data_IF_844644483112
#
_entry.id   IF_844644483112
#
_cell.length_a   1.000
_cell.length_b   1.000
_cell.length_c   1.000
_cell.angle_alpha   90.00
_cell.angle_beta   90.00
_cell.angle_gamma   90.00
#
_symmetry.space_group_name_H-M   'P 1'
#
loop_
_entity.id
_entity.type
_entity.pdbx_description
1 polymer ?
#
# COMPACT_ATOMS: atom_id res chain seq x y z
N UNK A 1 12.02 14.90 19.40
CA UNK A 1 10.96 14.11 18.33
C UNK A 1 11.61 14.30 17.49
N UNK A 2 11.85 12.86 16.60
CA UNK A 2 13.00 12.65 15.56
C UNK A 2 11.37 12.79 14.86
N UNK A 3 11.94 14.09 13.43
CA UNK A 3 10.98 13.64 12.49
C UNK A 3 10.92 12.08 11.82
N UNK A 4 9.71 11.76 11.60
CA UNK A 4 9.35 10.70 11.27
C UNK A 4 10.00 10.40 9.51
N UNK A 5 10.85 9.92 8.86
CA UNK A 5 10.86 9.97 7.58
C UNK A 5 10.17 9.51 6.21
N UNK A 6 8.94 8.96 6.62
CA UNK A 6 7.95 8.67 5.94
C UNK A 6 7.03 9.93 5.70
N UNK A 7 7.37 11.20 6.68
CA UNK A 7 6.45 12.53 6.15
C UNK A 7 7.44 13.40 5.20
N UNK A 8 8.88 13.07 4.91
CA UNK A 8 9.45 13.93 4.06
C UNK A 8 9.03 13.86 2.79
N UNK A 9 9.42 14.63 1.86
CA UNK A 9 9.21 15.11 0.91
C UNK A 9 10.39 13.97 -0.06
N UNK A 10 11.27 14.10 0.09
CA UNK A 10 12.19 13.23 -0.02
C UNK A 10 12.27 11.43 0.54
N UNK A 11 11.13 11.26 0.52
CA UNK A 11 11.68 9.59 1.24
C UNK A 11 11.71 8.66 -0.09
N UNK A 12 11.27 9.07 -1.17
CA UNK A 12 11.64 8.14 -2.90
C UNK A 12 13.44 8.31 -2.97
N UNK A 13 13.47 9.68 -2.74
CA UNK A 13 15.39 9.55 -2.88
C UNK A 13 16.17 8.62 -1.76
N UNK A 14 15.76 8.67 -0.50
CA UNK A 14 16.08 8.31 0.55
C UNK A 14 15.94 6.69 0.23
N UNK A 15 15.45 5.87 -0.31
CA UNK A 15 15.15 4.76 -0.72
C UNK A 15 16.26 4.47 -1.70
N UNK A 16 16.37 5.13 -2.35
CA UNK A 16 17.28 5.13 -3.48
C UNK A 16 18.69 4.84 -2.76
N UNK A 17 19.09 5.77 -1.80
CA UNK A 17 19.99 5.77 -0.89
C UNK A 17 20.31 4.62 -0.50
N UNK A 18 19.42 4.42 0.29
CA UNK A 18 19.70 2.67 0.84
C UNK A 18 19.48 1.59 -0.16
N UNK A 19 18.98 1.79 -1.05
CA UNK A 19 19.57 0.58 -2.55
C UNK A 19 20.73 0.51 -2.99
N UNK A 20 21.27 1.99 -2.88
CA UNK A 20 22.80 2.28 -3.08
C UNK A 20 23.87 1.63 -2.16
N UNK A 21 23.34 1.56 -0.86
CA UNK A 21 23.98 0.89 0.46
C UNK A 21 24.12 -0.39 0.60
N UNK A 22 23.13 -1.02 -0.10
CA UNK A 22 22.51 -2.35 0.10
C UNK A 22 23.45 -3.07 -1.68
N UNK A 23 24.64 -2.28 -2.66
CA UNK A 23 24.80 -2.71 -3.18
C UNK A 23 24.63 -2.04 -4.74
N UNK A 24 23.18 -1.45 -5.02
CA UNK A 24 22.55 -1.44 -6.18
C UNK A 24 23.12 0.25 -6.81
N UNK A 25 23.30 -0.38 -8.00
CA UNK A 25 23.64 1.48 -8.96
C UNK A 25 22.39 1.80 -8.61
N UNK A 26 22.50 3.33 -8.98
CA UNK A 26 21.52 4.24 -8.45
C UNK A 26 20.66 4.08 -9.54
N UNK A 27 20.26 3.81 -10.74
CA UNK A 27 19.57 3.50 -11.97
C UNK A 27 18.70 2.48 -11.64
N UNK A 28 19.52 1.29 -11.25
CA UNK A 28 18.93 -0.29 -11.03
C UNK A 28 18.22 0.05 -9.36
N UNK A 29 18.55 0.61 -8.19
CA UNK A 29 17.46 1.24 -7.54
C UNK A 29 16.23 2.02 -7.49
N UNK A 30 16.45 3.33 -8.35
CA UNK A 30 15.31 3.97 -9.19
C UNK A 30 14.07 2.84 -9.36
N UNK A 31 14.76 2.09 -10.45
CA UNK A 31 13.87 1.45 -11.50
C UNK A 31 12.80 0.19 -10.62
N UNK A 32 13.90 -0.51 -9.84
CA UNK A 32 13.31 -1.77 -9.05
C UNK A 32 12.33 -1.09 -7.77
N UNK A 33 12.85 0.66 -7.28
CA UNK A 33 11.25 1.59 -6.51
C UNK A 33 9.98 1.43 -7.21
N UNK A 34 10.69 2.07 -8.74
CA UNK A 34 9.42 2.54 -9.16
C UNK A 34 8.52 1.35 -9.78
N UNK A 35 9.27 -0.16 -9.94
CA UNK A 35 8.35 -1.74 -10.05
C UNK A 35 7.55 -1.63 -8.88
N UNK A 36 8.02 -1.70 -7.78
CA UNK A 36 7.40 -2.20 -6.29
C UNK A 36 6.43 -0.79 -6.44
N UNK A 37 6.61 0.66 -5.93
CA UNK A 37 5.24 1.19 -6.44
C UNK A 37 4.35 0.97 -7.32
N UNK A 38 4.63 0.62 -8.30
CA UNK A 38 3.34 0.66 -9.36
C UNK A 38 2.58 -1.00 -9.08
N UNK A 39 3.17 -1.73 -8.40
CA UNK A 39 2.81 -2.96 -7.80
C UNK A 39 1.52 -3.00 -6.80
N UNK A 40 2.15 -2.22 -5.62
CA UNK A 40 1.38 -1.93 -4.91
C UNK A 40 0.05 -1.17 -5.00
N UNK A 41 -0.73 -0.87 -5.33
CA UNK A 41 -2.06 -0.49 -5.55
C UNK A 41 -3.03 -1.80 -6.13
N UNK A 42 -2.02 -2.28 -7.26
CA UNK A 42 -2.75 -3.50 -7.80
C UNK A 42 -3.14 -4.66 -6.84
N UNK A 43 -2.00 -4.98 -6.08
CA UNK A 43 -2.01 -6.38 -5.04
C UNK A 43 -2.74 -5.39 -4.09
N UNK A 44 -2.96 -4.49 -3.92
CA UNK A 44 -4.34 -3.74 -2.95
C UNK A 44 -5.27 -4.37 -3.19
N UNK A 45 -5.90 -3.62 -3.95
CA UNK A 45 -6.93 -3.55 -4.88
C UNK A 45 -7.15 -5.34 -4.96
N UNK A 46 -6.38 -6.15 -5.12
CA UNK A 46 -6.98 -7.67 -5.51
C UNK A 46 -7.14 -8.46 -3.84
N UNK A 47 -6.17 -8.00 -3.00
CA UNK A 47 -6.68 -8.39 -1.69
C UNK A 47 -8.04 -8.09 -1.18
N UNK A 48 -8.27 -6.40 -1.53
CA UNK A 48 -9.75 -5.94 -1.17
C UNK A 48 -10.77 -6.81 -1.65
N UNK A 49 -10.40 -7.11 -3.09
CA UNK A 49 -11.26 -7.65 -4.00
C UNK A 49 -11.98 -9.12 -2.93
N UNK A 50 -10.51 -9.94 -2.86
CA UNK A 50 -10.74 -11.58 -2.35
C UNK A 50 -11.32 -11.20 -0.75
N UNK A 51 -11.19 -10.13 0.01
CA UNK A 51 -12.01 -9.80 1.18
C UNK A 51 -13.17 -9.79 0.89
N UNK A 52 -14.25 -9.24 -0.04
CA UNK A 52 -14.88 -8.44 -0.18
C UNK A 52 -15.94 -9.86 -0.48
N UNK A 53 -15.28 -10.80 -1.23
CA UNK A 53 -15.52 -11.94 -1.81
C UNK A 53 -16.04 -13.10 -0.67
N UNK A 54 -14.43 -13.30 -0.10
CA UNK A 54 -14.65 -14.31 1.09
C UNK A 54 -16.14 -13.67 2.26
N UNK A 55 -16.01 -12.07 2.38
CA UNK A 55 -17.00 -11.68 3.44
C UNK A 55 -18.25 -12.09 2.30
N UNK A 56 -18.92 -12.21 1.74
CA UNK A 56 -20.00 -11.68 0.70
C UNK A 56 -20.33 -13.42 1.11
N UNK A 57 -19.35 -14.56 1.42
CA UNK A 57 -20.04 -15.56 1.55
C UNK A 57 -19.88 -15.83 3.17
N UNK A 58 -19.07 -15.12 3.98
CA UNK A 58 -19.39 -15.48 5.54
C UNK A 58 -21.02 -14.75 5.77
N UNK A 59 -21.06 -13.71 5.54
CA UNK A 59 -22.78 -12.99 5.12
C UNK A 59 -23.94 -14.15 4.98
N UNK A 60 -23.34 -14.68 3.82
CA UNK A 60 -24.34 -15.95 3.71
C UNK A 60 -24.79 -16.85 4.17
N UNK A 61 -23.33 -17.68 5.26
CA UNK A 61 -23.61 -18.40 6.60
C UNK A 61 -23.55 -17.89 7.87
N UNK A 62 -23.52 -16.56 8.24
CA UNK A 62 -23.90 -16.14 9.70
C UNK A 62 -24.74 -14.66 9.69
N UNK A 63 -24.94 -14.43 10.49
CA UNK A 63 -26.12 -12.67 10.53
C UNK A 63 -25.36 -12.16 11.07
N UNK A 64 -24.06 -11.67 10.16
CA UNK A 64 -22.95 -11.00 10.69
C UNK A 64 -23.02 -9.54 9.51
N UNK A 65 -23.78 -9.39 8.73
CA UNK A 65 -23.52 -8.45 7.37
C UNK A 65 -23.02 -7.03 7.59
N UNK A 66 -23.78 -6.59 9.12
CA UNK A 66 -23.41 -4.89 9.38
C UNK A 66 -22.37 -4.79 9.50
N UNK A 67 -21.54 -5.80 10.53
CA UNK A 67 -20.15 -5.72 10.73
C UNK A 67 -19.42 -5.54 9.40
N UNK A 68 -19.35 -7.25 8.75
CA UNK A 68 -19.01 -6.90 7.71
C UNK A 68 -18.88 -6.05 6.60
N UNK A 69 -20.44 -4.89 6.28
CA UNK A 69 -20.01 -3.42 6.01
C UNK A 69 -19.35 -2.57 6.22
N UNK A 70 -19.41 -2.38 7.73
CA UNK A 70 -18.64 -1.67 8.53
C UNK A 70 -16.91 -1.87 8.25
N UNK A 71 -16.23 -2.89 8.41
CA UNK A 71 -15.44 -3.34 8.48
C UNK A 71 -14.76 -3.45 6.48
N UNK A 72 -15.67 -3.19 5.60
CA UNK A 72 -15.28 -3.59 4.44
C UNK A 72 -15.71 -2.39 3.91
N UNK A 73 -16.30 -0.95 4.43
CA UNK A 73 -15.51 0.36 4.56
C UNK A 73 -13.99 0.78 4.82
N UNK A 74 -14.17 0.43 5.40
CA UNK A 74 -12.66 0.93 6.36
C UNK A 74 -11.87 0.10 5.72
N UNK A 75 -11.87 -0.99 4.95
CA UNK A 75 -11.11 -1.44 4.27
C UNK A 75 -10.43 -0.12 2.73
N UNK A 76 -11.74 -0.34 2.47
CA UNK A 76 -12.17 0.44 0.87
C UNK A 76 -11.21 1.87 1.31
N UNK A 77 -11.37 2.53 2.73
CA UNK A 77 -10.83 3.92 2.69
C UNK A 77 -9.04 3.61 3.02
N UNK A 78 -8.71 2.63 3.36
CA UNK A 78 -7.38 2.49 3.80
C UNK A 78 -6.62 2.41 2.20
N UNK A 79 -7.27 1.42 1.33
CA UNK A 79 -6.95 1.38 0.00
C UNK A 79 -7.01 2.61 -0.81
N UNK A 80 -7.97 2.93 -0.43
CA UNK A 80 -7.85 3.93 -2.00
C UNK A 80 -7.61 5.83 -1.00
N UNK A 81 -7.42 5.79 0.09
CA UNK A 81 -7.15 7.08 0.87
C UNK A 81 -5.70 6.83 1.44
N UNK A 82 -5.20 6.06 1.96
CA UNK A 82 -3.98 5.53 3.08
C UNK A 82 -2.99 5.27 1.86
N UNK A 83 -3.56 3.87 1.59
CA UNK A 83 -2.26 3.75 0.26
C UNK A 83 -1.91 3.97 -0.41
N UNK A 84 -3.05 5.04 -1.28
CA UNK A 84 -2.77 5.98 -2.20
C UNK A 84 -2.26 7.59 -1.94
N UNK A 85 -1.92 7.68 -1.18
CA UNK A 85 -1.21 8.39 -0.73
C UNK A 85 0.20 8.00 -0.25
N UNK A 86 0.04 6.97 0.67
CA UNK A 86 1.71 6.70 0.77
C UNK A 86 2.46 6.25 -0.74
N UNK A 87 1.69 5.33 -1.09
CA UNK A 87 2.04 5.18 -2.30
C UNK A 87 2.87 6.36 -3.24
N UNK A 88 2.09 7.71 -3.40
CA UNK A 88 2.79 8.59 -4.34
C UNK A 88 3.72 9.52 -3.34
N UNK A 89 3.96 9.00 -1.90
CA UNK A 89 5.27 9.53 -1.03
C UNK A 89 6.93 8.94 -1.46
N UNK A 90 6.41 7.51 -2.60
CA UNK A 90 7.87 6.20 -2.79
C UNK A 90 7.99 7.24 -4.13
N UNK A 91 7.35 8.02 -4.78
CA UNK A 91 8.23 8.60 -6.22
C UNK A 91 9.75 9.71 -5.31
N UNK A 92 10.28 9.32 -6.41
CA UNK A 92 11.71 10.01 -6.05
C UNK A 92 11.49 11.50 -6.92
#
# INVERSE_FOLDING_TARGET
MRENPFDSEDFGDLLIEAGQALGLKPRTAADRLAMMQASIFEVAGQLLGEVEAENAELGRRLPIGPQLEGEMRCLRAITHTVIREMVARLAP
#
